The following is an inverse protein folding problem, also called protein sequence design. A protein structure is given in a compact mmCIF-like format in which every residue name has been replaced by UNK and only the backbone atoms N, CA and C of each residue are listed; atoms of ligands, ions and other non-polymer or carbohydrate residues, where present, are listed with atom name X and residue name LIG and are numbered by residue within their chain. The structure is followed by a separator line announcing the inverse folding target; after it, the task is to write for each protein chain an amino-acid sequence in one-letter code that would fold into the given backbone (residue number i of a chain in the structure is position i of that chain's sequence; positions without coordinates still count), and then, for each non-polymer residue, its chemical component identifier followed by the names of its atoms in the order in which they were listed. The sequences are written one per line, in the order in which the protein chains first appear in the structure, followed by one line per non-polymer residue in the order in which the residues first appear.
data_IF_880539926679
#
_entry.id   IF_880539926679
#
_cell.length_a   1.000
_cell.length_b   1.000
_cell.length_c   1.000
_cell.angle_alpha   90.00
_cell.angle_beta   90.00
_cell.angle_gamma   90.00
#
_symmetry.space_group_name_H-M   'P 1'
#
loop_
_entity.id
_entity.type
_entity.pdbx_description
1 polymer ?
#
# COMPACT_ATOMS: atom_id res chain seq x y z
N UNK A 1 4.96 -0.04 -1.95
CA UNK A 1 3.43 -0.53 -2.93
C UNK A 1 2.82 -1.11 -3.48
N UNK A 2 3.57 -2.62 -3.08
CA UNK A 2 2.61 -3.86 -3.35
C UNK A 2 1.37 -3.57 -2.50
N UNK A 3 0.28 -4.36 -2.42
CA UNK A 3 -0.69 -3.85 -1.67
C UNK A 3 -1.65 -2.85 -1.68
N UNK A 4 -1.86 -1.99 -3.04
CA UNK A 4 -2.43 -0.94 -2.80
C UNK A 4 -4.40 -0.70 -3.28
N UNK A 5 -4.41 -1.98 -3.72
CA UNK A 5 -5.64 -2.58 -3.84
C UNK A 5 -6.44 -3.19 -2.36
N UNK A 6 -5.29 -4.20 -2.09
CA UNK A 6 -6.11 -4.77 -0.63
C UNK A 6 -6.53 -3.78 0.75
N UNK A 7 -5.24 -2.62 0.76
CA UNK A 7 -5.64 -1.32 1.63
C UNK A 7 -7.37 -0.75 0.85
N UNK A 8 -7.63 -0.34 -0.34
CA UNK A 8 -8.63 0.09 -1.23
C UNK A 8 -9.99 -0.98 -0.73
N UNK A 9 -9.72 -2.20 -0.61
CA UNK A 9 -10.90 -2.97 -0.47
C UNK A 9 -10.88 -3.09 1.18
N UNK A 10 -9.97 -3.25 1.88
CA UNK A 10 -10.47 -3.02 3.71
C UNK A 10 -10.76 -1.60 3.92
N UNK A 11 -10.15 -1.02 3.37
CA UNK A 11 -10.97 0.79 3.46
C UNK A 11 -12.60 0.98 3.00
N UNK A 12 -12.79 0.27 2.33
CA UNK A 12 -13.73 0.62 1.33
C UNK A 12 -14.73 -0.13 2.14
N UNK A 13 -14.44 -1.16 2.83
CA UNK A 13 -15.61 -1.94 4.25
C UNK A 13 -15.51 -1.72 5.20
N UNK A 14 -14.82 -0.80 5.45
CA UNK A 14 -15.10 0.03 7.05
C UNK A 14 -15.51 2.00 6.70
N UNK A 15 -15.19 2.33 5.21
CA UNK A 15 -16.06 3.86 5.38
C UNK A 15 -15.81 3.84 3.72
N UNK A 16 -17.13 4.27 3.35
CA UNK A 16 -17.26 4.92 1.69
C UNK A 16 -16.78 6.15 1.42
N UNK A 17 -16.05 7.22 2.45
CA UNK A 17 -15.71 8.21 2.44
C UNK A 17 -14.33 8.26 1.69
N UNK A 18 -14.02 8.95 0.36
CA UNK A 18 -12.66 9.44 -0.18
C UNK A 18 -11.55 9.38 0.40
N UNK A 19 -11.79 10.90 1.22
CA UNK A 19 -10.76 10.79 1.89
C UNK A 19 -10.13 10.32 2.71
N UNK A 20 -11.03 9.08 3.62
CA UNK A 20 -10.93 7.86 4.24
C UNK A 20 -9.93 6.89 3.33
N UNK A 21 -10.32 6.83 2.44
CA UNK A 21 -10.04 5.79 1.32
C UNK A 21 -7.82 6.25 1.21
N UNK A 22 -8.39 7.39 0.76
CA UNK A 22 -7.51 8.27 0.36
C UNK A 22 -6.15 8.19 1.90
N UNK A 23 -6.48 8.39 2.74
CA UNK A 23 -5.98 7.80 4.40
C UNK A 23 -5.05 6.87 3.97
N UNK A 24 -5.46 5.93 3.52
CA UNK A 24 -5.08 4.05 3.48
C UNK A 24 -4.29 4.02 2.40
N UNK A 25 -4.24 4.95 1.73
CA UNK A 25 -2.91 4.88 0.83
C UNK A 25 -1.94 5.78 0.64
N UNK A 26 -2.44 6.91 1.83
CA UNK A 26 -1.03 7.89 1.78
C UNK A 26 0.49 7.03 2.02
N UNK A 27 0.37 6.29 3.46
CA UNK A 27 1.25 5.81 3.87
C UNK A 27 2.38 5.13 2.85
N UNK A 28 1.85 4.38 1.79
CA UNK A 28 2.82 3.50 0.73
C UNK A 28 3.72 4.61 -0.35
N UNK A 29 3.22 6.32 -0.17
CA UNK A 29 3.41 6.87 -0.25
C UNK A 29 5.23 7.50 0.38
N UNK A 30 5.16 7.37 1.42
CA UNK A 30 6.15 7.86 2.15
C UNK A 30 7.07 6.57 2.30
N UNK A 31 6.56 5.42 1.68
CA UNK A 31 7.63 4.75 1.65
C UNK A 31 9.10 4.91 0.57
N UNK A 32 8.71 5.38 -0.43
CA UNK A 32 9.76 6.02 -1.19
C UNK A 32 10.37 7.53 -0.55
N UNK A 33 9.93 8.01 0.39
CA UNK A 33 10.79 9.17 0.80
C UNK A 33 11.81 8.32 2.23
N UNK A 34 10.98 7.56 2.99
CA UNK A 34 11.14 7.16 4.50
C UNK A 34 10.72 5.72 4.88
N UNK A 35 12.43 4.67 4.47
CA UNK A 35 11.60 3.73 4.67
C UNK A 35 11.76 3.11 5.95
N UNK A 36 12.38 3.32 7.00
CA UNK A 36 12.59 2.74 8.22
C UNK A 36 11.46 3.47 9.22
N UNK A 37 11.24 4.47 8.66
CA UNK A 37 10.14 4.82 10.25
C UNK A 37 8.79 5.16 9.43
N UNK A 38 8.58 4.87 7.95
CA UNK A 38 7.57 4.97 7.77
C UNK A 38 6.09 4.70 8.51
N UNK A 39 5.82 3.94 9.82
CA UNK A 39 5.15 3.82 10.36
C UNK A 39 5.01 4.88 11.05
N UNK A 40 5.92 4.84 11.90
CA UNK A 40 5.58 6.14 12.57
C UNK A 40 5.65 7.55 12.28
N UNK A 41 6.06 7.81 11.21
CA UNK A 41 5.77 9.08 10.36
C UNK A 41 4.18 8.84 10.13
N UNK A 42 3.60 7.71 9.83
CA UNK A 42 2.67 8.06 9.62
C UNK A 42 1.64 8.19 10.56
N UNK A 43 1.79 7.25 12.00
CA UNK A 43 0.85 7.61 12.93
C UNK A 43 1.22 9.06 13.60
N UNK A 44 2.67 10.03 13.49
CA UNK A 44 2.30 11.44 13.73
C UNK A 44 1.06 11.76 12.77
N UNK A 45 1.07 11.87 11.44
CA UNK A 45 0.64 12.49 10.37
C UNK A 45 -0.67 12.11 10.95
N UNK A 46 -1.14 10.98 11.10
CA UNK A 46 -2.29 10.90 11.65
C UNK A 46 -3.04 11.67 12.96
N UNK A 47 -2.18 11.57 14.16
CA UNK A 47 -2.94 12.69 14.70
C UNK A 47 -2.45 13.98 14.71
N UNK A 48 -2.20 14.76 13.79
CA UNK A 48 -2.08 16.15 13.32
C UNK A 48 -3.13 16.04 12.40
N UNK A 49 -3.63 14.99 11.21
CA UNK A 49 -4.32 15.70 11.02
C UNK A 49 -5.75 15.12 11.33
N UNK A 50 -6.04 14.26 12.54
CA UNK A 50 -7.18 14.00 13.01
C UNK A 50 -7.76 14.81 13.80
N UNK A 51 -6.77 16.21 14.55
CA UNK A 51 -7.55 17.34 15.18
C UNK A 51 -8.01 18.72 14.12
N UNK A 52 -8.02 18.46 12.99
CA UNK A 52 -8.56 19.16 11.82
C UNK A 52 -10.00 18.30 11.85
N UNK A 53 -11.15 18.89 11.44
CA UNK A 53 -12.52 18.68 11.23
C UNK A 53 -12.38 18.21 9.58
N UNK A 54 -11.59 18.86 8.26
CA UNK A 54 -11.57 18.72 7.68
C UNK A 54 -10.89 17.08 6.65
N UNK A 55 -9.71 17.47 7.54
CA UNK A 55 -8.41 16.27 7.60
C UNK A 55 -8.65 14.65 8.61
N UNK A 56 -9.50 14.61 9.32
CA UNK A 56 -9.90 13.84 10.30
C UNK A 56 -10.00 12.30 9.71
N UNK A 57 -10.71 12.06 8.25
CA UNK A 57 -10.92 10.59 7.65
C UNK A 57 -9.44 10.37 7.08
N UNK A 58 -8.87 11.40 6.67
CA UNK A 58 -7.50 10.68 6.16
C UNK A 58 -6.91 10.82 7.11
N UNK A 59 -6.49 11.50 8.00
CA UNK A 59 -5.74 10.86 9.93
C UNK A 59 -6.49 9.46 9.98
N UNK A 60 -7.84 9.00 10.09
CA UNK A 60 -8.30 8.21 10.37
C UNK A 60 -8.03 6.78 9.33
N UNK A 61 -7.54 7.50 8.58
CA UNK A 61 -7.43 6.32 6.90
C UNK A 61 -6.09 5.84 7.07
N UNK A 62 -5.18 6.49 7.36
CA UNK A 62 -3.49 6.54 8.00
C UNK A 62 -3.22 5.52 9.14
N UNK A 63 -4.21 5.63 10.18
CA UNK A 63 -4.05 4.67 11.62
C UNK A 63 -4.68 3.83 11.18
N UNK A 64 -5.92 3.29 10.29
CA UNK A 64 -6.01 2.22 10.30
C UNK A 64 -5.04 1.49 8.97
N UNK A 65 -4.59 1.66 8.15
CA UNK A 65 -3.71 1.38 7.37
C UNK A 65 -2.31 0.71 8.03
N UNK A 66 -2.02 1.76 9.24
CA UNK A 66 -0.97 1.55 10.28
C UNK A 66 -1.54 0.13 10.69
N UNK A 67 -2.44 0.33 11.49
CA UNK A 67 -2.94 -1.06 12.53
C UNK A 67 -3.24 -2.25 11.40
N UNK A 68 -3.79 -2.15 10.19
CA UNK A 68 -3.92 -3.28 9.49
C UNK A 68 -2.47 -3.81 9.06
N UNK A 69 -1.43 -3.27 8.49
CA UNK A 69 -0.37 -3.32 8.65
C UNK A 69 0.58 -4.58 9.58
N UNK A 70 0.18 -3.79 11.11
CA UNK A 70 0.72 -4.01 11.96
C UNK A 70 -0.23 -5.87 12.26
N UNK A 71 -1.14 -6.17 11.89
CA UNK A 71 -1.52 -7.31 11.81
C UNK A 71 -1.22 -8.26 10.74
N UNK A 72 -1.90 -7.84 9.80
CA UNK A 72 -1.30 -8.26 8.41
C UNK A 72 -0.31 -9.01 8.19
N UNK A 73 0.83 -8.30 8.09
CA UNK A 73 2.44 -8.63 8.00
C UNK A 73 2.71 -9.92 9.01
N UNK A 74 3.02 -10.09 10.37
CA UNK A 74 3.47 -10.94 10.44
C UNK A 74 2.36 -12.07 10.61
N UNK A 75 1.33 -11.75 10.87
CA UNK A 75 0.31 -12.90 10.85
C UNK A 75 -0.24 -13.63 9.44
N UNK A 76 0.14 -13.04 8.40
CA UNK A 76 -0.23 -13.59 7.10
C UNK A 76 1.11 -13.43 6.02
N UNK A 77 1.01 -11.68 5.72
CA UNK A 77 1.83 -11.72 4.57
C UNK A 77 3.60 -12.34 4.72
N UNK A 78 4.06 -12.73 5.56
CA UNK A 78 5.30 -12.86 5.54
C UNK A 78 5.72 -14.54 5.68
N UNK A 79 4.80 -14.69 6.53
CA UNK A 79 4.73 -16.25 6.94
C UNK A 79 4.24 -17.15 5.25
N UNK A 80 3.41 -16.46 4.27
CA UNK A 80 3.29 -16.90 2.87
C UNK A 80 4.63 -16.16 2.30
N UNK A 81 5.03 -15.29 2.18
CA UNK A 81 6.74 -14.71 1.35
C UNK A 81 7.62 -15.65 2.11
N UNK A 82 7.69 -16.44 3.12
CA UNK A 82 8.74 -17.12 4.11
C UNK A 82 8.45 -18.76 3.30
N UNK A 83 6.92 -18.78 2.61
CA UNK A 83 6.70 -19.67 2.15
C UNK A 83 6.86 -20.29 0.49
N UNK A 84 6.49 -18.53 0.01
CA UNK A 84 7.31 -18.54 -1.28
C UNK A 84 8.56 -18.48 -1.32
N UNK A 85 9.27 -17.74 -0.63
CA UNK A 85 11.07 -17.34 -0.73
C UNK A 85 11.50 -18.96 -0.64
N UNK A 86 11.12 -20.19 0.20
CA UNK A 86 12.02 -21.30 0.07
C UNK A 86 11.13 -22.18 -1.48
N UNK A 87 10.48 -21.71 -1.84
CA UNK A 87 9.77 -22.42 -2.43
C UNK A 87 10.44 -22.52 -4.00
N UNK A 88 10.74 -21.59 -4.06
CA UNK A 88 11.43 -21.13 -5.79
C UNK A 88 12.84 -20.27 -5.32
N UNK A 89 13.53 -20.06 -4.29
CA UNK A 89 14.90 -19.73 -3.47
C UNK A 89 14.62 -18.03 -4.33
N UNK A 90 13.59 -17.85 -3.86
CA UNK A 90 13.63 -15.66 -3.90
C UNK A 90 13.96 -14.94 -2.57
N UNK A 91 14.35 -13.98 -2.94
CA UNK A 91 14.48 -12.95 -1.99
C UNK A 91 13.35 -12.68 -0.90
N UNK A 92 13.11 -12.54 0.55
CA UNK A 92 12.33 -12.45 1.37
C UNK A 92 11.38 -10.99 0.84
N UNK A 93 12.12 -9.92 0.34
CA UNK A 93 11.54 -8.55 0.17
C UNK A 93 10.56 -8.88 -1.23
N UNK A 94 10.88 -9.66 -2.04
CA UNK A 94 10.68 -10.04 -3.21
C UNK A 94 9.31 -11.07 -3.02
N UNK A 95 9.31 -11.78 -2.37
CA UNK A 95 8.34 -12.65 -2.18
C UNK A 95 7.28 -11.92 -1.14
N UNK A 96 7.41 -10.97 -0.42
CA UNK A 96 6.68 -10.09 0.21
C UNK A 96 5.79 -9.76 -0.68
N UNK A 97 6.29 -8.76 -1.92
CA UNK A 97 5.78 -8.08 -2.78
C UNK A 97 5.08 -8.83 -3.70
N UNK A 98 5.38 -10.00 -4.01
CA UNK A 98 4.99 -11.10 -5.00
C UNK A 98 3.71 -11.20 -3.88
N UNK A 99 3.18 -12.02 -2.47
CA UNK A 99 2.06 -12.04 -2.08
C UNK A 99 0.97 -10.83 -2.34
N UNK A 100 1.61 -9.86 -1.55
CA UNK A 100 0.64 -8.42 -1.60
C UNK A 100 0.14 -8.39 -3.06
N UNK A 101 1.04 -8.31 -4.25
CA UNK A 101 0.34 -8.53 -5.49
C UNK A 101 -0.79 -9.86 -6.06
N UNK A 102 -0.36 -10.78 -5.21
CA UNK A 102 -1.32 -11.64 -5.96
C UNK A 102 -2.70 -11.53 -5.11
N UNK A 103 -2.57 -11.46 -4.02
CA UNK A 103 -3.70 -10.80 -3.46
C UNK A 103 -4.98 -9.77 -3.79
N UNK A 104 -4.32 -8.70 -4.06
CA UNK A 104 -4.46 -7.78 -5.18
C UNK A 104 -4.96 -8.02 -6.69
N UNK A 105 -4.48 -8.87 -7.56
CA UNK A 105 -4.81 -9.46 -8.23
C UNK A 105 -5.69 -10.38 -8.64
N UNK A 106 -6.27 -11.04 -7.17
CA UNK A 106 -7.56 -12.25 -7.21
C UNK A 106 -8.54 -10.69 -7.10
N UNK A 107 -8.19 -10.05 -5.27
CA UNK A 107 -9.36 -8.82 -5.66
C UNK A 107 -9.54 -8.28 -6.93
N UNK A 108 -9.05 -7.96 -7.53
CA UNK A 108 -9.26 -7.35 -8.68
C UNK A 108 -9.93 -8.14 -9.86
N UNK A 109 -10.00 -9.44 -9.98
CA UNK A 109 -10.58 -10.14 -10.93
C UNK A 109 -12.22 -10.52 -10.27
N UNK A 110 -12.43 -10.27 -8.87
CA UNK A 110 -13.52 -10.25 -8.36
C UNK A 110 -14.96 -8.59 -7.60
N UNK A 111 -13.61 -8.02 -8.12
CA UNK A 111 -14.03 -6.63 -7.48
C UNK A 111 -13.14 -5.77 -8.32
N UNK A 112 -14.21 -5.54 -9.93
CA UNK A 112 -12.89 -4.43 -10.30
C UNK A 112 -12.87 -3.34 -10.96
N UNK A 113 -14.22 -2.86 -9.53
CA UNK A 113 -14.35 -1.40 -9.23
C UNK A 113 -13.54 -1.06 -8.33
N UNK A 114 -12.90 -1.32 -7.92
CA UNK A 114 -11.52 -1.32 -6.53
C UNK A 114 -10.54 -0.35 -7.56
N UNK A 115 -10.88 -0.44 -8.68
CA UNK A 115 -9.57 0.37 -9.54
C UNK A 115 -10.37 1.80 -9.53
N UNK A 116 -11.27 2.17 -9.70
CA UNK A 116 -11.94 3.30 -10.20
C UNK A 116 -11.53 3.78 -8.36
N UNK A 117 -12.23 3.05 -7.29
CA UNK A 117 -12.27 3.18 -6.07
C UNK A 117 -10.74 4.09 -5.75
N UNK A 118 -9.51 3.67 -5.91
CA UNK A 118 -8.42 3.70 -5.88
C UNK A 118 -8.10 5.11 -7.03
N UNK A 119 -8.65 5.39 -7.87
CA UNK A 119 -8.34 6.31 -8.87
C UNK A 119 -9.04 7.55 -8.33
N UNK A 120 -10.14 7.50 -8.04
CA UNK A 120 -10.82 8.63 -6.94
C UNK A 120 -10.65 9.12 -5.94
N UNK A 121 -10.38 8.17 -4.87
CA UNK A 121 -9.25 8.21 -3.55
C UNK A 121 -8.11 9.66 -4.42
N UNK A 122 -7.20 8.89 -4.90
CA UNK A 122 -5.75 9.53 -5.30
C UNK A 122 -6.58 11.03 -5.81
N UNK A 123 -7.08 10.96 -6.59
CA UNK A 123 -7.48 12.46 -7.15
C UNK A 123 -8.67 13.09 -6.54
N UNK A 124 -8.94 12.84 -5.40
CA UNK A 124 -9.58 13.41 -4.07
C UNK A 124 -9.22 14.93 -3.93
N UNK A 125 -7.62 14.87 -3.52
CA UNK A 125 -6.85 16.04 -3.02
C UNK A 125 -5.71 16.39 -4.08
N UNK A 126 -4.75 17.18 -4.17
CA UNK A 126 -4.23 17.77 -5.50
C UNK A 126 -2.97 17.31 -4.76
N UNK A 127 -1.95 17.59 -5.73
CA UNK A 127 -0.22 16.80 -5.04
C UNK A 127 -0.06 17.89 -4.18
N UNK A 128 -0.11 18.90 -4.41
CA UNK A 128 0.43 20.35 -3.51
C UNK A 128 -0.35 20.18 -2.18
N UNK A 129 -1.60 19.72 -2.14
CA UNK A 129 -2.26 19.42 -0.92
C UNK A 129 -1.81 18.32 -0.13
N UNK A 130 -1.26 16.96 -0.67
CA UNK A 130 -0.48 15.97 -0.26
C UNK A 130 0.80 16.30 -0.11
N UNK A 131 1.54 16.95 -0.65
CA UNK A 131 3.25 16.99 0.13
C UNK A 131 2.50 18.35 1.39
N UNK A 132 1.68 19.15 1.34
CA UNK A 132 1.61 19.91 2.58
C UNK A 132 1.63 19.27 3.99
N UNK A 133 0.43 17.90 3.66
CA UNK A 133 0.10 17.08 4.61
C UNK A 133 1.65 16.42 5.11
N UNK A 134 2.46 15.51 4.08
CA UNK A 134 3.36 15.13 4.65
C UNK A 134 4.81 16.03 4.92
N UNK A 135 4.75 17.56 4.74
CA UNK A 135 5.86 18.36 5.12
C UNK A 135 5.70 18.40 6.92
N UNK A 136 4.39 18.22 7.43
CA UNK A 136 4.48 18.28 9.06
C UNK A 136 5.18 17.35 9.30
N UNK A 137 5.51 15.97 8.99
CA UNK A 137 6.48 15.00 9.35
C UNK A 137 7.58 14.61 8.79
N UNK A 138 7.85 14.84 7.49
CA UNK A 138 8.65 14.49 6.32
C UNK A 138 9.78 15.85 6.31
N UNK A 139 10.70 15.92 6.94
CA UNK A 139 11.79 17.06 6.78
C UNK A 139 12.87 16.54 6.02
N UNK A 140 12.37 16.85 4.29
CA UNK A 140 12.74 16.84 3.41
C UNK A 140 12.49 17.78 2.31
N UNK A 141 13.44 18.06 1.44
CA UNK A 141 13.09 19.78 0.75
C UNK A 141 11.58 19.26 0.13
N UNK A 142 10.92 20.25 0.07
CA UNK A 142 9.54 20.35 -0.68
C UNK A 142 9.72 19.43 -2.21
N UNK A 143 10.51 20.13 -3.54
CA UNK A 143 10.34 19.50 -4.54
C UNK A 143 10.62 17.97 -4.58
N UNK A 144 11.42 17.37 -3.49
CA UNK A 144 11.86 15.79 -3.52
C UNK A 144 10.48 15.08 -3.00
N UNK A 145 9.66 15.22 -2.07
CA UNK A 145 8.65 15.28 -1.61
C UNK A 145 7.23 15.00 -2.65
N UNK A 146 7.44 16.59 -3.54
CA UNK A 146 6.54 16.82 -4.80
C UNK A 146 6.91 15.54 -5.45
N UNK A 147 7.96 15.41 -5.85
CA UNK A 147 8.45 14.48 -7.38
C UNK A 147 7.81 12.90 -6.66
N UNK A 148 7.90 12.28 -5.25
CA UNK A 148 6.98 11.47 -5.04
C UNK A 148 6.28 11.06 -4.90
N UNK A 149 5.51 12.00 -4.30
CA UNK A 149 4.03 12.29 -4.35
C UNK A 149 3.67 11.83 -5.71
N UNK A 150 3.95 12.76 -7.10
CA UNK A 150 3.79 12.57 -8.75
C UNK A 150 4.20 10.89 -9.02
N UNK A 151 5.13 10.91 -8.47
CA UNK A 151 5.76 9.46 -8.50
C UNK A 151 4.82 8.24 -8.53
N UNK A 152 4.73 8.36 -7.15
CA UNK A 152 3.46 7.08 -6.76
C UNK A 152 2.11 7.42 -7.43
N UNK A 153 1.85 8.78 -7.60
CA UNK A 153 0.19 8.75 -8.40
C UNK A 153 0.20 8.09 -9.62
N UNK A 154 1.00 8.28 -10.60
CA UNK A 154 1.73 7.44 -11.48
C UNK A 154 1.80 6.05 -11.15
N UNK A 155 2.18 5.24 -10.74
CA UNK A 155 2.11 3.91 -10.25
C UNK A 155 0.15 3.74 -9.98
N UNK A 156 0.34 4.64 -8.66
CA UNK A 156 -1.56 4.74 -8.13
C UNK A 156 -2.43 4.79 -9.50
N UNK A 157 -2.08 5.46 -10.54
CA UNK A 157 -3.22 5.56 -11.51
C UNK A 157 -3.05 4.76 -12.74
N UNK A 158 -2.30 3.75 -13.19
CA UNK A 158 -1.82 2.78 -14.06
C UNK A 158 -3.27 2.13 -14.51
N UNK A 159 -3.78 1.80 -15.39
CA UNK A 159 -5.14 1.56 -15.83
C UNK A 159 -4.76 -0.21 -15.48
N UNK A 160 -3.81 -1.07 -15.39
CA UNK A 160 -3.64 -2.10 -15.15
C UNK A 160 -1.99 -2.14 -14.17
N UNK A 161 -2.41 -1.91 -12.76
CA UNK A 161 -1.21 -1.64 -12.32
C UNK A 161 -0.29 -3.09 -11.70
N UNK A 162 -1.10 -4.00 -12.18
CA UNK A 162 -0.60 -5.74 -11.83
C UNK A 162 -0.16 -6.30 -13.47
N UNK A 163 -0.13 -5.63 -14.83
CA UNK A 163 0.19 -5.96 -15.98
C UNK A 163 2.21 -5.49 -15.92
N UNK A 164 2.47 -7.03 -16.75
CA UNK A 164 3.96 -6.89 -16.75
C UNK A 164 4.67 -5.40 -16.66
N UNK A 165 3.97 -4.23 -17.81
CA UNK A 165 4.56 -3.04 -17.92
C UNK A 165 4.03 -2.33 -16.56
N UNK A 166 3.06 -2.59 -16.10
CA UNK A 166 2.96 -1.78 -14.32
C UNK A 166 3.86 -2.09 -13.54
N UNK A 167 4.33 -3.71 -13.65
CA UNK A 167 5.66 -4.29 -12.73
C UNK A 167 6.50 -3.86 -13.20
N UNK A 168 6.81 -3.42 -14.02
CA UNK A 168 8.30 -2.89 -15.00
C UNK A 168 8.30 -0.70 -14.58
N UNK A 169 6.79 -0.14 -14.46
CA UNK A 169 7.40 0.96 -14.11
C UNK A 169 7.35 1.18 -12.57
N UNK A 170 6.70 0.19 -11.91
CA UNK A 170 6.84 0.39 -10.79
C UNK A 170 8.26 0.24 -10.51
N UNK A 171 8.96 -0.95 -10.81
CA UNK A 171 10.71 -1.17 -10.65
C UNK A 171 11.57 0.00 -11.08
N UNK A 172 11.14 0.70 -11.97
CA UNK A 172 11.72 1.98 -12.62
C UNK A 172 11.72 3.02 -11.48
N UNK A 173 10.14 3.11 -11.11
CA UNK A 173 10.30 4.07 -9.58
C UNK A 173 10.71 3.55 -8.13
N UNK A 174 11.20 2.79 -8.08
CA UNK A 174 11.38 1.52 -7.31
C UNK A 174 12.85 2.26 -7.36
N UNK A 175 13.54 2.02 -8.74
CA UNK A 175 14.98 2.13 -8.70
C UNK A 175 15.82 4.03 -8.30
N UNK A 176 14.86 4.48 -8.28
CA UNK A 176 15.10 6.08 -8.04
C UNK A 176 15.31 6.70 -6.99
N UNK A 177 14.79 6.05 -6.04
CA UNK A 177 14.64 6.14 -4.47
C UNK A 177 15.25 4.85 -4.36
N UNK A 178 17.30 5.69 -3.28
CA UNK A 178 18.03 4.77 -2.74
C UNK A 178 17.75 3.87 -1.63
N UNK A 179 16.66 4.70 -0.92
CA UNK A 179 15.95 3.68 0.28
C UNK A 179 15.65 2.31 0.04
N UNK A 180 15.75 2.05 -1.39
CA UNK A 180 15.21 0.26 -1.82
C UNK A 180 16.37 0.22 -2.38
N UNK A 181 17.96 -0.41 -1.74
CA UNK A 181 18.60 -1.35 -2.33
C UNK A 181 18.30 -2.17 -2.50
N UNK A 182 17.88 -2.26 -4.04
CA UNK A 182 17.35 -3.64 -4.76
C UNK A 182 18.90 -4.00 -4.88
N UNK A 183 19.66 -4.24 -4.41
CA UNK A 183 21.30 -5.00 -4.43
C UNK A 183 20.95 -6.29 -4.08
N UNK A 184 21.23 -6.75 -5.31
CA UNK A 184 21.09 -8.67 -5.20
C UNK A 184 20.33 -9.61 -5.42
N UNK A 185 19.15 -8.96 -5.97
CA UNK A 185 18.14 -9.82 -5.92
C UNK A 185 17.65 -10.86 -7.31
N UNK A 186 18.36 -12.29 -6.93
CA UNK A 186 18.47 -13.32 -7.93
C UNK A 186 16.89 -13.16 -9.05
N UNK A 187 16.90 -12.77 -9.78
CA UNK A 187 15.96 -12.71 -11.16
C UNK A 187 15.50 -13.87 -11.43
N UNK A 188 14.26 -14.47 -10.48
CA UNK A 188 13.39 -15.60 -11.48
C UNK A 188 12.15 -15.22 -12.08
N UNK A 189 11.75 -16.06 -13.20
CA UNK A 189 10.65 -15.66 -14.02
C UNK A 189 9.51 -14.97 -13.00
N UNK A 190 9.20 -13.97 -13.60
CA UNK A 190 8.25 -13.16 -12.54
C UNK A 190 6.96 -13.92 -12.96
N UNK A 191 6.40 -14.38 -13.63
CA UNK A 191 5.14 -15.54 -14.24
C UNK A 191 5.55 -16.34 -12.94
N UNK A 192 6.56 -17.06 -13.20
CA UNK A 192 6.20 -18.62 -11.97
C UNK A 192 6.03 -17.87 -10.99
N UNK A 193 7.23 -16.73 -10.38
CA UNK A 193 6.61 -16.10 -9.25
C UNK A 193 5.24 -16.20 -8.38
N UNK A 194 4.51 -14.98 -9.56
CA UNK A 194 3.17 -14.78 -9.60
C UNK A 194 2.71 -16.15 -9.22
N UNK A 195 2.62 -16.85 -10.03
CA UNK A 195 1.81 -18.11 -10.13
C UNK A 195 1.44 -18.80 -9.06
N UNK A 196 2.88 -18.88 -8.53
CA UNK A 196 3.35 -18.99 -6.62
C UNK A 196 2.55 -18.99 -5.83
N UNK A 197 3.00 -17.14 -6.08
CA UNK A 197 2.15 -16.57 -5.02
C UNK A 197 0.38 -16.55 -5.14
N UNK A 198 0.24 -16.44 -5.87
CA UNK A 198 -1.15 -17.00 -6.35
C UNK A 198 -1.63 -18.12 -5.77
N UNK A 199 -1.46 -19.47 -5.48
CA UNK A 199 -1.68 -20.61 -5.40
C UNK A 199 -1.30 -20.53 -3.65
N UNK A 200 -0.77 -19.85 -3.25
CA UNK A 200 0.02 -19.67 -1.71
C UNK A 200 -0.85 -18.99 -1.35
N UNK A 201 -2.13 -18.45 -1.58
CA UNK A 201 -3.27 -17.41 -1.08
C UNK A 201 -4.15 -17.33 -1.27
N UNK A 202 -4.46 -18.33 -2.55
CA UNK A 202 -5.72 -18.29 -3.13
C UNK A 202 -7.23 -18.26 -2.22
N UNK A 203 -6.83 -19.88 -1.31
CA UNK A 203 -7.62 -20.23 -0.89
C UNK A 203 -8.20 -19.89 0.46
N UNK A 204 -7.27 -18.64 0.71
CA UNK A 204 -7.34 -18.20 2.45
C UNK A 204 -7.32 -16.59 2.63
N UNK A 205 -7.12 -16.05 1.50
CA UNK A 205 -7.01 -14.45 1.71
C UNK A 205 -8.03 -14.07 2.22
N UNK A 206 -9.21 -14.20 1.87
CA UNK A 206 -10.61 -12.97 2.10
C UNK A 206 -10.64 -13.60 3.70
N UNK A 207 -10.87 -15.03 3.99
CA UNK A 207 -10.86 -15.13 5.49
C UNK A 207 -10.15 -13.85 5.91
N UNK A 208 -8.47 -13.66 5.79
CA UNK A 208 -7.71 -12.90 6.14
C UNK A 208 -7.76 -11.12 6.39
N UNK A 209 -8.39 -11.26 5.03
CA UNK A 209 -9.51 -9.68 5.00
C UNK A 209 -10.22 -9.53 5.45
N UNK A 210 -11.27 -10.18 6.08
CA UNK A 210 -12.24 -10.14 6.89
C UNK A 210 -11.52 -9.95 8.16
N UNK A 211 -10.76 -10.20 8.71
CA UNK A 211 -10.68 -10.37 10.27
C UNK A 211 -9.62 -8.99 10.00
N UNK A 212 -8.98 -8.52 9.01
CA UNK A 212 -8.34 -7.09 9.16
C UNK A 212 -9.84 -5.72 8.59
N UNK A 213 -10.33 -6.34 8.13
CA UNK A 213 -11.62 -5.35 8.58
C UNK A 213 -11.64 -5.53 9.59
N UNK A 214 -12.39 -6.20 10.24
CA UNK A 214 -13.24 -6.15 11.51
C UNK A 214 -12.21 -5.32 13.07
N UNK A 215 -10.85 -5.53 12.53
CA UNK A 215 -9.48 -4.94 13.25
C UNK A 215 -9.41 -3.56 13.11
N UNK A 216 -9.81 -3.29 11.73
CA UNK A 216 -9.52 -1.53 11.30
C UNK A 216 -11.09 -0.83 11.21
N UNK A 217 -12.18 -1.66 11.40
CA UNK A 217 -13.52 -0.85 12.16
C UNK A 217 -13.29 -0.16 13.66
N UNK A 218 -12.01 -0.83 14.39
CA UNK A 218 -11.68 0.35 15.49
C UNK A 218 -11.42 1.61 15.35
N UNK A 219 -11.02 1.73 14.07
CA UNK A 219 -10.47 2.94 14.28
C UNK A 219 -11.87 3.91 14.07
N UNK A 220 -12.15 3.95 13.50
CA UNK A 220 -13.74 4.33 13.18
C UNK A 220 -15.00 4.69 14.08
N UNK A 221 -14.69 3.53 15.26
CA UNK A 221 -15.72 3.80 16.13
C UNK A 221 -16.16 5.07 17.06
N UNK A 222 -15.19 5.85 17.16
CA UNK A 222 -14.96 7.10 18.00
C UNK A 222 -14.71 8.36 17.23
N UNK A 223 -15.31 8.12 15.80
CA UNK A 223 -14.81 9.65 14.32
C UNK A 223 -16.32 10.40 14.12
#
# INVERSE_FOLDING_TARGET
MPGLITHIYIAKHISKRKDFLLGNVLPDTTLLIVRDRKHILSLKLANILMRNKKTRYVGAGIKTHVLVDKYMHPHYVLKKAAKLSRKIDLDIDLAHGAIESAMGRLLLKKYPELKKELRDAIKSVSDEEVVSYLKEVIYEREDKILEAVRDARKIGLLKNPYSFAGLIKKLIVYKKYKSMKVAKLKFRNPLTVMKNAKNIVEEDYMEYLNKCIEIGKKTIKNL
#
